data_IF_512282891524
#
_entry.id   IF_512282891524
#
_cell.length_a   1.000
_cell.length_b   1.000
_cell.length_c   1.000
_cell.angle_alpha   90.00
_cell.angle_beta   90.00
_cell.angle_gamma   90.00
#
_symmetry.space_group_name_H-M   'P 1'
#
loop_
_entity.id
_entity.type
_entity.pdbx_description
1 polymer ?
#
# COMPACT_ATOMS: atom_id res chain seq x y z
N UNK A 1 12.35 21.58 22.32
CA UNK A 1 13.90 22.03 22.16
C UNK A 1 14.27 22.82 20.71
N UNK A 2 15.09 23.68 20.93
CA UNK A 2 15.27 24.73 19.53
C UNK A 2 16.36 24.41 18.72
N UNK A 3 16.10 24.06 17.52
CA UNK A 3 16.25 22.89 15.98
C UNK A 3 17.74 23.69 15.93
N UNK A 4 18.31 24.85 16.41
CA UNK A 4 19.30 25.39 16.70
C UNK A 4 20.16 24.40 17.86
N UNK A 5 20.16 23.59 18.46
CA UNK A 5 20.87 23.36 19.65
C UNK A 5 20.25 21.87 19.51
N UNK A 6 20.15 21.55 18.52
CA UNK A 6 20.78 19.96 18.20
C UNK A 6 21.17 20.02 16.90
N UNK A 7 21.29 20.83 15.81
CA UNK A 7 22.66 21.19 14.61
C UNK A 7 23.69 21.22 15.77
N UNK A 8 23.80 21.62 17.30
CA UNK A 8 25.06 21.51 17.38
C UNK A 8 25.53 20.64 18.23
N UNK A 9 24.87 19.35 18.07
CA UNK A 9 25.58 18.17 18.53
C UNK A 9 25.81 17.30 17.28
N UNK A 10 25.51 17.71 16.06
CA UNK A 10 25.24 17.07 15.21
C UNK A 10 24.24 16.13 14.68
N UNK A 11 23.00 16.28 15.56
CA UNK A 11 21.96 15.64 15.32
C UNK A 11 20.87 16.43 14.49
N UNK A 12 21.12 16.10 12.84
CA UNK A 12 19.62 16.93 12.56
C UNK A 12 18.51 15.98 12.99
N UNK A 13 17.31 16.57 13.42
CA UNK A 13 16.46 16.05 13.02
C UNK A 13 16.03 14.83 12.03
N UNK A 14 16.60 13.77 12.22
CA UNK A 14 16.61 12.83 11.15
C UNK A 14 15.24 12.00 10.89
N UNK A 15 14.17 12.92 10.43
CA UNK A 15 13.22 12.33 9.96
C UNK A 15 14.34 12.45 8.45
N UNK A 16 15.32 11.49 8.13
CA UNK A 16 16.44 11.45 7.15
C UNK A 16 14.80 10.88 6.02
N UNK A 17 15.48 11.42 4.91
CA UNK A 17 14.63 11.51 3.03
C UNK A 17 14.13 9.92 3.54
N UNK A 18 14.81 8.99 3.88
CA UNK A 18 14.99 7.37 3.56
C UNK A 18 14.59 7.05 5.07
N UNK A 19 13.37 6.45 5.44
CA UNK A 19 13.11 5.77 6.49
C UNK A 19 12.25 4.08 5.55
N UNK A 20 13.06 3.00 6.53
CA UNK A 20 12.08 1.83 5.64
C UNK A 20 11.03 1.51 6.23
N UNK A 21 9.97 0.92 5.16
CA UNK A 21 8.70 0.84 5.28
C UNK A 21 8.04 2.10 5.29
N UNK A 22 8.62 3.16 4.77
CA UNK A 22 7.47 4.37 5.13
C UNK A 22 7.58 5.47 4.12
N UNK A 23 6.93 6.55 3.17
CA UNK A 23 6.87 7.19 2.24
C UNK A 23 6.23 7.53 0.92
N UNK A 24 6.50 8.02 0.12
CA UNK A 24 6.22 8.39 -1.41
C UNK A 24 6.88 6.59 -2.17
N UNK A 25 5.93 6.33 -3.19
CA UNK A 25 6.01 5.31 -3.86
C UNK A 25 5.74 5.57 -5.20
N UNK A 26 6.49 4.95 -6.23
CA UNK A 26 6.22 5.20 -7.62
C UNK A 26 5.14 3.21 -7.75
N UNK A 27 4.41 3.55 -9.22
CA UNK A 27 3.83 2.15 -9.77
C UNK A 27 4.83 1.74 -10.93
N UNK A 28 5.34 0.41 -10.77
CA UNK A 28 5.87 -0.43 -11.58
C UNK A 28 4.41 -1.52 -12.36
N UNK A 29 4.24 -1.43 -13.32
CA UNK A 29 3.07 -2.47 -13.88
C UNK A 29 3.94 -3.08 -14.87
N UNK A 30 3.59 -4.45 -14.18
CA UNK A 30 4.06 -5.70 -15.05
C UNK A 30 3.00 -6.65 -15.29
N UNK A 31 2.86 -7.62 -16.22
CA UNK A 31 1.82 -8.11 -17.08
C UNK A 31 2.58 -9.55 -17.40
N UNK A 32 2.38 -10.45 -16.67
CA UNK A 32 3.36 -11.65 -16.76
C UNK A 32 2.84 -12.49 -18.48
N UNK A 33 3.75 -12.98 -19.02
CA UNK A 33 4.03 -13.66 -19.92
C UNK A 33 4.73 -12.22 -21.03
N UNK A 34 4.81 -11.13 -20.66
CA UNK A 34 5.86 -10.17 -21.16
C UNK A 34 7.03 -10.37 -21.24
N UNK A 35 7.82 -10.33 -21.89
CA UNK A 35 9.56 -10.04 -21.07
C UNK A 35 10.31 -8.36 -20.57
N UNK A 36 10.71 -9.16 -19.81
CA UNK A 36 10.95 -7.09 -19.07
C UNK A 36 12.70 -7.43 -19.41
N UNK A 37 13.35 -5.98 -19.45
CA UNK A 37 14.79 -5.58 -19.51
C UNK A 37 14.60 -5.10 -18.20
N UNK A 38 15.34 -5.79 -17.16
CA UNK A 38 15.49 -5.62 -15.96
C UNK A 38 17.44 -4.23 -15.92
N UNK A 39 17.61 -4.52 -16.61
CA UNK A 39 18.64 -3.54 -16.88
C UNK A 39 18.48 -2.37 -16.93
N UNK A 40 17.24 -2.03 -17.90
CA UNK A 40 17.16 -0.90 -18.26
C UNK A 40 15.75 -0.10 -17.23
N UNK A 41 15.01 -1.26 -16.68
CA UNK A 41 14.07 -0.84 -15.31
C UNK A 41 15.04 0.06 -14.38
N UNK A 42 15.95 -0.25 -14.00
CA UNK A 42 16.78 0.11 -13.10
C UNK A 42 16.56 1.73 -12.90
N UNK A 43 16.68 1.97 -13.93
CA UNK A 43 16.87 3.71 -14.56
C UNK A 43 15.32 4.68 -14.04
N UNK A 44 14.91 3.84 -14.25
CA UNK A 44 12.98 4.25 -13.45
C UNK A 44 12.84 3.93 -11.62
N UNK A 45 14.01 3.46 -11.10
CA UNK A 45 14.31 3.91 -9.65
C UNK A 45 14.27 4.78 -8.88
N UNK A 46 13.76 5.69 -8.48
CA UNK A 46 13.87 6.50 -8.01
C UNK A 46 14.71 6.47 -6.70
N UNK A 47 16.09 7.63 -5.98
CA UNK A 47 16.91 7.13 -5.19
C UNK A 47 16.23 7.57 -4.17
N UNK A 48 15.48 8.61 -3.81
CA UNK A 48 14.76 8.85 -2.48
C UNK A 48 13.43 8.21 -2.11
N UNK A 49 13.08 7.58 -3.35
CA UNK A 49 12.15 6.51 -2.83
C UNK A 49 12.23 4.64 -2.78
N UNK A 50 12.13 4.62 -1.28
CA UNK A 50 12.40 3.40 -0.32
C UNK A 50 11.12 2.24 -1.20
N UNK A 51 10.61 2.74 -1.32
CA UNK A 51 8.89 1.85 -1.56
C UNK A 51 8.38 2.11 -3.10
N UNK A 52 8.48 0.85 -3.42
CA UNK A 52 7.70 0.69 -5.12
C UNK A 52 6.15 0.02 -5.21
N UNK A 53 5.24 0.53 -5.76
CA UNK A 53 4.15 -0.72 -5.71
C UNK A 53 4.09 -1.41 -7.31
N UNK A 54 4.68 -2.64 -6.91
CA UNK A 54 4.88 -3.77 -7.78
C UNK A 54 3.09 -4.06 -8.42
N UNK A 55 2.43 -3.60 -9.27
CA UNK A 55 0.95 -4.08 -10.24
C UNK A 55 1.47 -5.49 -11.02
N UNK A 56 1.04 -6.29 -10.74
CA UNK A 56 1.39 -7.78 -11.60
C UNK A 56 0.25 -8.22 -12.08
N UNK A 57 -0.26 -8.01 -13.81
CA UNK A 57 -1.08 -8.19 -13.93
C UNK A 57 -1.13 -10.06 -14.29
N UNK A 58 -2.13 -10.60 -13.92
CA UNK A 58 -2.45 -11.96 -14.51
C UNK A 58 -3.14 -12.14 -15.43
N UNK A 59 -3.78 -11.54 -16.29
CA UNK A 59 -5.40 -11.44 -16.45
C UNK A 59 -5.20 -12.52 -17.57
N UNK A 60 -4.09 -13.06 -18.02
CA UNK A 60 -3.82 -13.96 -18.64
C UNK A 60 -4.23 -15.23 -18.63
N UNK A 61 -4.54 -15.25 -16.97
CA UNK A 61 -4.51 -16.83 -16.57
C UNK A 61 -6.47 -16.46 -15.53
N UNK A 62 -6.89 -15.49 -16.33
CA UNK A 62 -8.00 -15.80 -16.03
C UNK A 62 -8.95 -17.08 -16.22
N UNK A 63 -8.78 -18.00 -17.18
CA UNK A 63 -9.35 -19.27 -17.26
C UNK A 63 -8.81 -20.29 -16.84
N UNK A 64 -7.23 -20.49 -16.49
CA UNK A 64 -6.80 -21.06 -16.25
C UNK A 64 -5.75 -21.54 -14.76
N UNK A 65 -5.08 -21.96 -14.05
CA UNK A 65 -3.64 -21.95 -13.42
C UNK A 65 -2.59 -20.71 -13.81
N UNK A 66 -1.78 -20.29 -13.00
CA UNK A 66 -0.78 -19.82 -13.15
C UNK A 66 0.23 -21.18 -13.69
N UNK A 67 1.10 -21.00 -14.86
CA UNK A 67 1.82 -21.99 -14.98
C UNK A 67 3.76 -21.86 -14.49
N UNK A 68 4.66 -22.48 -14.48
CA UNK A 68 6.00 -22.30 -13.87
C UNK A 68 6.78 -21.01 -14.12
N UNK A 69 6.33 -20.74 -15.48
CA UNK A 69 7.07 -19.87 -16.27
C UNK A 69 6.45 -18.32 -15.51
N UNK A 70 5.21 -18.67 -15.31
CA UNK A 70 4.36 -17.16 -14.26
C UNK A 70 4.69 -16.62 -12.99
N UNK A 71 5.22 -18.54 -12.72
CA UNK A 71 5.63 -17.95 -11.06
C UNK A 71 7.16 -17.80 -11.09
N UNK A 72 7.78 -18.30 -11.92
CA UNK A 72 9.24 -17.69 -12.43
C UNK A 72 9.47 -16.07 -12.47
N UNK A 73 8.58 -15.73 -13.25
CA UNK A 73 8.20 -13.63 -13.66
C UNK A 73 8.10 -13.32 -12.27
N UNK A 74 7.23 -13.79 -11.88
CA UNK A 74 6.75 -12.83 -10.20
C UNK A 74 8.49 -12.93 -9.80
N UNK A 75 8.53 -14.45 -9.34
CA UNK A 75 10.10 -14.17 -8.69
C UNK A 75 11.40 -13.48 -9.29
N UNK A 76 11.57 -13.40 -10.31
CA UNK A 76 12.36 -12.58 -11.56
C UNK A 76 11.88 -10.94 -10.80
N UNK A 77 10.62 -10.56 -10.85
CA UNK A 77 10.29 -9.29 -10.12
C UNK A 77 10.76 -9.15 -8.95
N UNK A 78 9.88 -9.79 -7.92
CA UNK A 78 10.71 -9.50 -6.28
C UNK A 78 12.16 -9.54 -6.32
N UNK A 79 12.88 -10.68 -7.18
CA UNK A 79 14.50 -10.40 -7.01
C UNK A 79 14.75 -9.48 -7.68
N UNK A 80 14.74 -8.48 -8.65
CA UNK A 80 14.89 -7.53 -8.99
C UNK A 80 14.94 -6.23 -8.19
N UNK A 81 13.39 -6.34 -7.06
CA UNK A 81 13.24 -4.78 -6.40
C UNK A 81 14.37 -5.33 -5.11
N UNK A 82 14.30 -6.42 -4.22
CA UNK A 82 14.95 -6.89 -3.34
C UNK A 82 16.90 -6.78 -3.56
N UNK A 83 17.28 -6.67 -4.97
CA UNK A 83 18.62 -6.43 -5.22
C UNK A 83 18.88 -5.39 -5.33
N UNK A 84 17.38 -4.05 -5.60
CA UNK A 84 18.10 -2.57 -5.37
C UNK A 84 17.77 -2.33 -4.22
N UNK A 85 17.69 -3.03 -2.85
CA UNK A 85 16.95 -2.34 -1.23
C UNK A 85 15.39 -1.88 -1.38
N UNK A 86 14.59 -2.07 -2.65
CA UNK A 86 13.28 -1.62 -2.37
C UNK A 86 12.28 -2.30 -1.62
N UNK A 87 11.70 -2.10 -0.72
CA UNK A 87 10.52 -2.87 -0.29
C UNK A 87 9.28 -2.74 -1.09
N UNK A 88 8.32 -3.78 -1.59
CA UNK A 88 6.96 -3.36 -2.23
C UNK A 88 6.23 -4.00 -1.87
N UNK A 89 5.40 -3.05 -2.36
CA UNK A 89 3.85 -2.73 -2.53
C UNK A 89 3.19 -3.64 -3.16
N UNK A 90 2.63 -4.76 -3.04
CA UNK A 90 2.19 -5.87 -4.12
C UNK A 90 1.01 -6.07 -4.30
N UNK A 91 0.54 -5.56 -5.99
CA UNK A 91 -0.62 -5.66 -6.18
C UNK A 91 -0.83 -7.00 -7.07
N UNK A 92 -1.93 -7.97 -7.29
CA UNK A 92 -1.91 -8.30 -8.08
C UNK A 92 -2.92 -8.08 -9.05
N UNK A 93 -3.51 -8.13 -10.02
CA UNK A 93 -4.52 -7.57 -10.96
C UNK A 93 -5.09 -8.66 -12.12
N UNK A 94 -6.12 -8.95 -12.36
CA UNK A 94 -6.98 -9.36 -13.89
C UNK A 94 -6.92 -8.52 -14.57
N UNK A 95 -7.46 -7.08 -14.05
CA UNK A 95 -8.13 -5.98 -15.12
C UNK A 95 -6.75 -4.76 -15.10
N UNK A 96 -6.63 -4.40 -16.22
CA UNK A 96 -5.60 -3.31 -16.02
C UNK A 96 -6.29 -1.95 -17.04
N UNK A 97 -7.96 -2.29 -17.65
CA UNK A 97 -8.45 -1.15 -18.14
C UNK A 97 -9.92 -0.66 -17.73
N UNK A 98 -9.93 -1.45 -16.51
CA UNK A 98 -11.16 -0.81 -15.62
C UNK A 98 -12.54 -1.37 -16.11
N UNK A 99 -12.51 -2.95 -16.55
CA UNK A 99 -13.17 -3.89 -16.95
C UNK A 99 -13.31 -4.90 -15.88
N UNK A 100 -13.25 -5.10 -15.10
CA UNK A 100 -12.89 -5.93 -13.69
C UNK A 100 -13.89 -7.06 -13.78
N UNK A 101 -15.52 -6.30 -13.64
CA UNK A 101 -16.23 -7.47 -14.38
C UNK A 101 -16.38 -8.61 -15.51
N UNK A 102 -15.52 -8.00 -16.15
CA UNK A 102 -15.40 -8.96 -17.71
C UNK A 102 -14.15 -9.46 -17.45
N UNK A 103 -13.02 -8.91 -16.97
CA UNK A 103 -11.73 -10.17 -17.02
C UNK A 103 -11.48 -10.65 -15.95
N UNK A 104 -11.83 -10.79 -14.82
CA UNK A 104 -12.48 -11.06 -13.44
C UNK A 104 -12.29 -13.07 -13.86
N UNK A 105 -11.59 -14.04 -13.15
CA UNK A 105 -12.49 -15.62 -13.60
C UNK A 105 -13.73 -16.18 -13.68
N UNK A 106 -14.21 -16.49 -13.87
CA UNK A 106 -15.76 -16.92 -13.81
C UNK A 106 -15.26 -17.57 -12.46
N UNK A 107 -14.81 -18.31 -11.72
CA UNK A 107 -14.62 -19.31 -10.25
C UNK A 107 -14.21 -18.62 -9.15
N UNK A 108 -14.75 -18.28 -8.37
CA UNK A 108 -13.77 -17.68 -6.85
C UNK A 108 -12.94 -18.91 -6.40
N UNK A 109 -13.19 -20.36 -7.13
CA UNK A 109 -11.87 -21.28 -6.67
C UNK A 109 -10.82 -21.19 -8.20
N UNK A 110 -10.65 -20.66 -8.54
CA UNK A 110 -9.78 -20.41 -9.79
C UNK A 110 -8.86 -18.97 -8.89
N UNK A 111 -9.60 -18.30 -8.72
CA UNK A 111 -9.62 -16.99 -7.54
C UNK A 111 -8.30 -17.33 -6.39
N UNK A 112 -9.32 -18.25 -5.65
CA UNK A 112 -8.09 -19.32 -5.08
C UNK A 112 -6.99 -19.61 -5.06
N UNK A 113 -7.09 -20.67 -6.14
CA UNK A 113 -6.23 -21.39 -6.49
C UNK A 113 -4.90 -20.26 -7.10
N UNK A 114 -5.29 -19.26 -7.28
CA UNK A 114 -4.01 -18.27 -8.10
C UNK A 114 -3.63 -17.85 -6.86
N UNK A 115 -4.30 -16.98 -5.62
CA UNK A 115 -3.80 -16.50 -4.64
C UNK A 115 -2.93 -17.94 -3.78
N UNK A 116 -3.41 -18.81 -3.42
CA UNK A 116 -2.62 -20.07 -3.25
C UNK A 116 -1.16 -20.21 -3.73
N UNK A 117 -0.92 -20.35 -5.17
CA UNK A 117 0.10 -20.39 -6.49
C UNK A 117 1.25 -19.14 -5.78
N UNK A 118 0.55 -17.98 -5.76
CA UNK A 118 1.30 -16.53 -5.73
C UNK A 118 1.84 -16.39 -4.02
N UNK A 119 0.78 -17.20 -2.79
CA UNK A 119 1.88 -16.78 -1.88
C UNK A 119 2.55 -17.96 -1.46
N UNK A 120 2.76 -18.71 -2.22
CA UNK A 120 3.98 -19.76 -2.34
C UNK A 120 4.84 -19.08 -3.07
N UNK A 121 5.04 -18.09 -4.15
CA UNK A 121 6.53 -17.88 -4.69
C UNK A 121 6.85 -16.92 -3.71
N UNK A 122 5.75 -15.90 -3.07
CA UNK A 122 6.28 -14.44 -2.67
C UNK A 122 6.66 -14.35 -1.06
N UNK A 123 6.23 -15.91 -0.42
CA UNK A 123 6.59 -16.08 0.92
C UNK A 123 8.15 -15.87 0.69
N UNK A 124 8.92 -16.78 -0.29
CA UNK A 124 10.28 -16.25 -0.05
C UNK A 124 10.66 -15.17 0.25
N UNK A 125 10.22 -14.00 -0.27
CA UNK A 125 10.41 -12.73 -0.29
C UNK A 125 9.82 -11.63 0.84
N UNK A 126 9.11 -12.44 1.67
CA UNK A 126 8.05 -11.81 3.00
C UNK A 126 9.01 -10.73 3.52
N UNK A 127 10.25 -10.65 3.89
CA UNK A 127 11.08 -9.30 4.46
C UNK A 127 11.05 -8.42 3.46
N UNK A 128 10.61 -8.48 2.37
CA UNK A 128 10.63 -7.39 1.31
C UNK A 128 9.55 -6.70 0.73
N UNK A 129 8.50 -7.60 1.39
CA UNK A 129 7.04 -7.15 0.99
C UNK A 129 6.21 -6.39 2.09
N UNK A 130 6.42 -4.80 1.93
CA UNK A 130 5.70 -4.16 2.62
C UNK A 130 4.49 -4.58 3.17
N UNK A 131 3.47 -4.77 2.15
CA UNK A 131 2.31 -5.36 2.03
C UNK A 131 1.53 -5.83 0.83
N UNK A 132 0.47 -6.77 0.75
CA UNK A 132 -0.44 -6.94 -0.52
C UNK A 132 -2.01 -6.31 -0.51
N UNK A 133 -1.83 -5.49 -1.27
CA UNK A 133 -2.96 -4.88 -1.38
C UNK A 133 -4.36 -6.03 -2.84
N UNK A 134 -4.90 -5.60 -1.64
CA UNK A 134 -6.59 -6.55 -2.19
C UNK A 134 -6.30 -8.00 -2.37
N UNK A 135 -7.36 -8.51 -2.95
CA UNK A 135 -7.78 -10.15 -3.35
C UNK A 135 -7.08 -10.17 -4.67
N UNK A 136 -6.66 -9.55 -4.93
CA UNK A 136 -6.51 -9.84 -7.11
C UNK A 136 -7.48 -9.10 -8.07
N UNK A 137 -8.96 -8.98 -7.45
CA UNK A 137 -10.28 -8.26 -7.64
C UNK A 137 -10.37 -7.14 -7.57
N UNK A 138 -11.49 -7.21 -8.96
CA UNK A 138 -11.56 -5.08 -9.05
C UNK A 138 -10.83 -4.70 -10.45
N UNK A 139 -11.22 -3.79 -10.57
CA UNK A 139 -10.77 -2.92 -11.80
C UNK A 139 -9.20 -2.40 -11.22
N UNK A 140 -8.24 -2.38 -11.81
CA UNK A 140 -6.93 -2.39 -11.64
C UNK A 140 -6.66 -2.95 -10.24
N UNK A 141 -7.22 -4.03 -9.25
CA UNK A 141 -7.21 -4.65 -8.07
C UNK A 141 -7.61 -4.15 -6.89
N UNK A 142 -8.49 -3.02 -7.09
CA UNK A 142 -8.89 -2.10 -6.06
C UNK A 142 -9.60 -2.49 -5.40
N UNK A 143 -10.62 -3.59 -5.44
CA UNK A 143 -11.43 -4.42 -4.96
C UNK A 143 -12.97 -3.68 -5.46
N UNK A 144 -13.07 -2.80 -6.39
CA UNK A 144 -14.36 -2.18 -6.93
C UNK A 144 -14.50 -2.43 -8.25
N UNK A 145 -16.17 -2.76 -8.68
CA UNK A 145 -16.40 -3.22 -10.05
C UNK A 145 -15.86 -4.57 -10.20
N UNK A 146 -16.29 -5.67 -9.56
CA UNK A 146 -15.61 -6.99 -8.95
C UNK A 146 -16.97 -7.62 -8.92
N UNK A 147 -16.97 -8.76 -9.67
CA UNK A 147 -17.79 -10.01 -9.51
C UNK A 147 -17.93 -10.79 -8.11
N UNK A 148 -16.92 -10.38 -7.09
CA UNK A 148 -17.04 -10.85 -5.78
C UNK A 148 -16.20 -9.55 -5.06
N UNK A 149 -17.14 -8.28 -5.42
CA UNK A 149 -17.06 -7.11 -4.25
C UNK A 149 -17.71 -7.24 -3.37
N UNK A 150 -18.62 -8.20 -3.06
CA UNK A 150 -19.87 -8.73 -1.79
C UNK A 150 -18.86 -8.98 -0.92
N UNK A 151 -19.48 -8.68 0.38
CA UNK A 151 -18.40 -8.55 1.57
C UNK A 151 -18.34 -10.14 1.74
N UNK A 152 -19.11 -11.19 1.53
CA UNK A 152 -18.78 -12.96 2.13
C UNK A 152 -17.90 -13.02 0.76
N UNK A 153 -17.37 -12.75 -0.32
CA UNK A 153 -16.51 -13.00 -1.33
C UNK A 153 -15.45 -12.80 -0.95
N UNK A 154 -15.30 -11.42 -0.35
CA UNK A 154 -13.92 -10.32 0.38
C UNK A 154 -13.44 -11.25 1.39
N UNK A 155 -14.56 -11.86 2.25
CA UNK A 155 -13.74 -12.45 3.45
C UNK A 155 -13.44 -13.81 3.07
N UNK A 156 -13.72 -14.79 2.44
CA UNK A 156 -13.34 -15.85 1.51
C UNK A 156 -12.04 -15.69 0.75
N UNK A 157 -11.22 -14.86 0.31
CA UNK A 157 -10.54 -14.46 -0.49
C UNK A 157 -9.84 -13.79 0.43
N UNK A 158 -9.58 -12.56 1.07
CA UNK A 158 -9.02 -12.65 2.21
C UNK A 158 -8.52 -13.36 3.20
N UNK A 159 -9.05 -14.24 3.71
CA UNK A 159 -9.34 -15.78 4.56
C UNK A 159 -7.72 -16.56 3.61
N UNK A 160 -8.12 -16.72 2.17
CA UNK A 160 -7.33 -17.74 1.68
C UNK A 160 -6.04 -16.96 0.97
N UNK A 161 -5.93 -15.63 1.14
CA UNK A 161 -4.58 -14.86 1.31
C UNK A 161 -4.14 -15.31 2.54
N UNK A 162 -4.34 -14.66 3.85
CA UNK A 162 -3.91 -14.78 5.07
C UNK A 162 -3.44 -16.44 5.23
N UNK A 163 -3.98 -17.37 4.13
CA UNK A 163 -3.50 -18.50 4.88
C UNK A 163 -2.18 -18.88 3.69
N UNK A 164 -2.30 -18.26 2.09
CA UNK A 164 -1.30 -18.27 1.42
C UNK A 164 -0.31 -17.80 1.96
N UNK A 165 0.09 -16.75 2.57
CA UNK A 165 0.91 -16.11 3.16
C UNK A 165 1.26 -16.33 4.60
N UNK A 166 0.51 -17.69 5.02
CA UNK A 166 1.19 -17.76 6.54
C UNK A 166 1.13 -16.82 7.89
N UNK A 167 0.03 -16.04 7.85
CA UNK A 167 0.02 -14.61 7.92
C UNK A 167 1.44 -13.69 8.63
N UNK A 168 2.31 -14.18 7.39
CA UNK A 168 3.82 -13.55 7.73
C UNK A 168 4.00 -12.13 6.57
N UNK A 169 3.10 -11.64 6.17
CA UNK A 169 2.88 -11.06 4.89
C UNK A 169 1.84 -9.86 5.21
N UNK A 170 2.01 -8.90 5.48
CA UNK A 170 1.02 -7.55 6.04
C UNK A 170 0.41 -7.52 4.42
N UNK A 171 -1.94 -7.42 4.94
CA UNK A 171 -2.95 -7.34 3.59
C UNK A 171 -3.32 -5.58 3.73
N UNK A 172 -3.49 -5.54 3.14
CA UNK A 172 -4.45 -4.41 3.22
C UNK A 172 -5.77 -4.52 1.96
N UNK A 173 -7.00 -4.06 2.22
CA UNK A 173 -8.39 -4.04 2.12
C UNK A 173 -9.24 -2.56 1.66
N UNK A 174 -9.51 -2.26 0.72
CA UNK A 174 -10.11 -1.18 0.64
C UNK A 174 -10.46 -0.42 1.24
N UNK A 175 -11.88 -0.99 1.92
CA UNK A 175 -13.01 0.16 2.71
C UNK A 175 -13.07 -0.31 4.52
N UNK A 176 -12.85 0.06 5.23
CA UNK A 176 -13.37 -0.27 6.51
C UNK A 176 -14.66 -1.48 6.86
N UNK A 177 -15.86 -1.16 5.97
CA UNK A 177 -16.45 -2.56 5.98
C UNK A 177 -16.24 -3.66 5.39
N UNK A 178 -15.17 -4.04 4.42
CA UNK A 178 -14.57 -5.02 4.10
C UNK A 178 -13.81 -5.63 5.57
N UNK A 179 -13.02 -4.47 5.84
CA UNK A 179 -12.11 -4.85 6.76
C UNK A 179 -13.26 -5.54 8.16
N UNK A 180 -13.67 -4.91 8.37
CA UNK A 180 -14.79 -5.77 9.36
C UNK A 180 -15.19 -6.50 9.35
N UNK A 181 -15.58 -7.47 8.16
CA UNK A 181 -16.35 -8.41 8.19
C UNK A 181 -14.93 -9.95 8.06
N UNK A 182 -13.75 -9.64 8.36
CA UNK A 182 -12.73 -10.28 8.20
C UNK A 182 -12.25 -10.84 9.68
N UNK A 183 -12.40 -12.44 9.87
CA UNK A 183 -12.15 -12.84 10.77
C UNK A 183 -10.74 -12.13 11.69
N UNK A 184 -10.66 -12.65 13.34
CA UNK A 184 -9.35 -12.20 13.64
C UNK A 184 -8.10 -12.10 13.32
N UNK A 185 -7.96 -13.52 13.00
CA UNK A 185 -6.58 -13.37 12.68
C UNK A 185 -6.07 -12.97 11.18
N UNK A 186 -6.79 -12.74 10.64
CA UNK A 186 -7.13 -11.87 9.01
C UNK A 186 -6.90 -10.68 9.07
N UNK A 187 -7.97 -10.19 10.55
CA UNK A 187 -7.72 -8.75 10.36
C UNK A 187 -6.83 -7.93 11.19
N UNK A 188 -6.37 -8.72 12.27
CA UNK A 188 -4.78 -8.47 13.14
C UNK A 188 -3.89 -7.85 11.88
N UNK A 189 -3.53 -8.31 10.70
CA UNK A 189 -2.45 -8.21 9.62
C UNK A 189 -2.93 -7.27 8.72
N UNK A 190 -4.50 -7.27 8.35
CA UNK A 190 -4.82 -6.53 7.33
C UNK A 190 -5.19 -5.13 7.96
N UNK A 191 -4.63 -3.94 6.82
CA UNK A 191 -4.49 -2.55 6.90
C UNK A 191 -5.65 -2.50 5.25
N UNK A 192 -5.27 -1.15 4.83
CA UNK A 192 -5.85 -0.50 4.44
C UNK A 192 -5.44 0.54 3.35
N UNK A 193 -5.74 0.29 2.16
CA UNK A 193 -5.42 0.85 1.21
C UNK A 193 -6.66 1.59 0.53
N UNK A 194 -6.03 3.45 -0.06
CA UNK A 194 -7.50 4.03 -0.62
C UNK A 194 -6.71 4.74 -1.71
N UNK A 195 -7.43 4.45 -2.69
CA UNK A 195 -7.21 4.81 -4.28
C UNK A 195 -7.80 5.52 -4.78
N UNK A 196 -8.22 6.57 -3.82
CA UNK A 196 -9.11 7.80 -3.88
C UNK A 196 -8.93 9.01 -2.63
N UNK A 197 -8.00 8.54 -2.33
CA UNK A 197 -7.50 9.56 -0.91
C UNK A 197 -8.07 11.28 -1.15
N UNK A 198 -9.27 11.98 -0.20
CA UNK A 198 -9.44 13.26 -0.63
C UNK A 198 -10.14 13.57 -1.87
N UNK A 199 -10.46 12.95 -2.78
CA UNK A 199 -11.34 12.59 -4.00
C UNK A 199 -13.16 13.15 -4.21
N UNK A 200 -13.28 13.00 -2.87
CA UNK A 200 -14.36 13.47 -2.27
C UNK A 200 -14.66 13.39 -0.87
N UNK A 201 -15.97 13.84 -0.81
CA UNK A 201 -16.94 13.28 0.72
C UNK A 201 -16.07 12.13 1.33
N UNK A 202 -16.55 10.88 0.32
CA UNK A 202 -16.28 9.34 0.75
C UNK A 202 -15.51 8.91 -0.07
N UNK A 203 -14.35 9.59 -0.69
CA UNK A 203 -12.91 8.77 -1.39
C UNK A 203 -13.60 7.69 -2.04
N UNK A 204 -14.67 8.28 -3.03
CA UNK A 204 -15.26 7.75 -4.41
C UNK A 204 -15.67 6.44 -3.98
N UNK A 205 -16.44 6.31 -2.50
CA UNK A 205 -16.91 4.88 -1.92
C UNK A 205 -16.30 4.58 -1.26
N UNK A 206 -15.47 4.58 -0.49
CA UNK A 206 -14.25 3.61 0.69
C UNK A 206 -15.28 3.98 1.41
N UNK A 207 -15.90 5.27 1.86
CA UNK A 207 -16.48 5.35 3.07
C UNK A 207 -18.04 5.59 2.59
N UNK A 208 -18.50 5.23 3.93
CA UNK A 208 -20.40 5.85 3.36
C UNK A 208 -20.92 7.02 3.09
N UNK A 209 -21.35 7.22 2.60
CA UNK A 209 -22.43 8.40 1.80
C UNK A 209 -22.96 8.81 3.11
N UNK A 210 -23.78 7.89 3.47
CA UNK A 210 -24.26 8.50 5.20
C UNK A 210 -22.88 8.77 6.23
N UNK A 211 -23.57 10.14 6.55
CA UNK A 211 -22.99 10.81 7.25
C UNK A 211 -22.41 10.07 8.92
N UNK A 212 -22.96 9.55 9.64
CA UNK A 212 -23.50 8.68 11.06
C UNK A 212 -22.21 7.12 10.94
N UNK A 213 -22.68 6.60 9.58
CA UNK A 213 -22.14 5.70 9.56
C UNK A 213 -20.46 5.87 8.89
N UNK A 214 -20.32 6.77 8.02
CA UNK A 214 -19.13 7.42 7.65
C UNK A 214 -18.60 7.68 9.34
N UNK A 215 -18.74 8.27 10.14
CA UNK A 215 -17.90 8.43 11.32
C UNK A 215 -17.71 7.37 12.08
N UNK A 216 -18.40 6.44 12.06
CA UNK A 216 -18.22 4.97 12.44
C UNK A 216 -17.31 4.44 11.93
N UNK A 217 -17.12 4.49 10.99
CA UNK A 217 -16.42 3.93 9.97
C UNK A 217 -14.68 4.86 9.78
N UNK A 218 -14.66 5.84 9.87
CA UNK A 218 -13.33 6.69 10.21
C UNK A 218 -13.04 5.86 12.23
N UNK A 219 -14.14 6.45 12.92
CA UNK A 219 -13.67 5.53 14.12
C UNK A 219 -12.89 4.32 14.13
N UNK A 220 -13.76 3.03 13.34
CA UNK A 220 -13.21 2.21 13.35
C UNK A 220 -11.71 1.89 12.49
N UNK A 221 -11.67 2.26 11.24
CA UNK A 221 -10.56 2.65 10.82
C UNK A 221 -9.12 3.01 11.77
N UNK A 222 -9.63 4.14 12.42
CA UNK A 222 -8.30 4.97 13.50
C UNK A 222 -8.69 3.45 14.42
N UNK A 223 -8.99 3.22 15.19
CA UNK A 223 -8.89 2.09 15.64
C UNK A 223 -7.90 0.76 15.18
N UNK A 224 -8.40 0.75 14.35
CA UNK A 224 -7.21 -0.48 13.53
C UNK A 224 -5.91 0.12 13.48
N UNK A 225 -5.91 1.00 12.81
CA UNK A 225 -4.96 1.99 12.81
C UNK A 225 -3.69 2.11 13.96
N UNK A 226 -3.88 2.37 15.21
CA UNK A 226 -3.96 2.58 16.10
C UNK A 226 -3.15 1.21 17.01
N UNK A 227 -3.68 -0.20 16.06
CA UNK A 227 -3.05 -1.21 16.78
C UNK A 227 -1.99 -1.70 16.02
N UNK A 228 -1.69 -1.12 14.55
CA UNK A 228 -0.74 -0.71 14.29
C UNK A 228 -0.61 -1.48 12.55
N UNK A 229 -1.74 -1.50 12.06
CA UNK A 229 -2.11 -1.84 10.64
C UNK A 229 -1.96 -0.96 9.98
N UNK A 230 -0.96 -1.38 8.35
CA UNK A 230 -0.98 -0.41 7.68
C UNK A 230 -1.60 0.80 7.17
N UNK A 231 -1.54 1.59 6.79
CA UNK A 231 -2.78 2.23 5.79
C UNK A 231 -1.80 3.07 4.22
N UNK A 232 -1.97 3.32 3.33
CA UNK A 232 -2.13 3.98 2.71
C UNK A 232 -2.54 3.94 1.21
N UNK A 233 -2.28 4.94 0.11
CA UNK A 233 -2.82 4.95 -1.02
C UNK A 233 -2.25 6.05 -2.27
N UNK A 234 -3.66 6.58 -3.02
CA UNK A 234 -3.11 7.51 -4.33
C UNK A 234 -4.62 8.72 -4.31
N UNK A 235 -3.75 10.00 -3.95
CA UNK A 235 -4.61 11.23 -4.25
C UNK A 235 -4.78 11.29 -5.38
N UNK A 236 -6.18 11.38 -5.59
CA UNK A 236 -6.40 11.86 -7.19
C UNK A 236 -7.54 12.37 -7.11
N UNK A 237 -7.97 13.33 -8.35
CA UNK A 237 -8.77 14.30 -8.78
C UNK A 237 -8.77 15.61 -7.79
N UNK A 238 -7.88 16.63 -8.66
CA UNK A 238 -7.82 18.11 -7.89
C UNK A 238 -9.23 18.41 -7.64
N UNK A 239 -9.30 18.72 -6.03
CA UNK A 239 -10.68 19.09 -5.49
C UNK A 239 -10.47 20.14 -4.00
N UNK A 240 -11.65 20.39 -3.57
CA UNK A 240 -11.50 21.38 -2.02
C UNK A 240 -10.75 20.13 -0.34
N UNK A 241 -11.06 19.17 -0.73
CA UNK A 241 -10.95 17.67 0.18
C UNK A 241 -9.44 17.81 0.06
N UNK A 242 -8.69 17.67 -0.90
CA UNK A 242 -7.68 17.53 -1.02
C UNK A 242 -6.67 18.99 -1.15
N UNK A 243 -7.71 19.82 -0.43
CA UNK A 243 -6.30 21.23 -0.06
C UNK A 243 -5.76 21.29 0.95
N UNK A 244 -4.43 21.93 1.34
CA UNK A 244 -3.56 21.81 1.71
C UNK A 244 -3.33 21.58 3.53
N UNK A 245 -4.18 22.60 4.29
CA UNK A 245 -4.63 22.01 5.55
C UNK A 245 -5.12 21.20 5.46
N UNK A 246 -6.52 20.40 5.08
CA UNK A 246 -7.24 19.44 5.03
C UNK A 246 -6.35 18.33 4.44
N UNK A 247 -5.64 18.18 3.55
CA UNK A 247 -4.79 16.66 3.44
C UNK A 247 -4.08 16.63 4.27
N UNK A 248 -3.53 17.32 4.64
CA UNK A 248 -2.43 17.48 6.11
C UNK A 248 -3.32 16.89 7.36
N UNK A 249 -4.57 17.34 7.31
CA UNK A 249 -5.05 16.74 8.64
C UNK A 249 -5.67 15.14 8.78
N UNK A 250 -6.13 14.81 7.30
CA UNK A 250 -6.87 13.86 6.48
C UNK A 250 -5.81 12.83 6.76
N UNK A 251 -4.44 12.99 6.70
CA UNK A 251 -3.57 12.17 5.87
C UNK A 251 -2.87 11.72 7.48
N UNK A 252 -3.17 12.72 8.51
CA UNK A 252 -2.54 12.42 9.66
C UNK A 252 -3.55 11.37 10.61
N UNK A 253 -5.08 11.83 10.07
CA UNK A 253 -5.66 11.09 11.00
C UNK A 253 -5.90 9.62 10.68
N UNK A 254 -6.01 9.30 9.08
CA UNK A 254 -5.91 7.83 8.36
C UNK A 254 -4.31 7.43 8.77
N UNK A 255 -3.47 7.71 9.67
CA UNK A 255 -2.28 7.08 9.54
C UNK A 255 -1.05 6.54 9.08
N UNK A 256 -1.79 7.93 7.60
CA UNK A 256 -1.07 7.46 6.48
C UNK A 256 1.21 6.74 6.03
N UNK A 257 1.08 5.56 6.11
CA UNK A 257 2.26 5.14 6.05
C UNK A 257 3.24 5.19 4.80
N UNK A 258 2.21 5.19 3.49
CA UNK A 258 2.80 4.96 1.89
C UNK A 258 2.07 6.04 1.36
N UNK A 259 2.42 6.37 0.09
CA UNK A 259 1.26 7.72 -0.50
C UNK A 259 2.15 7.47 -1.81
N UNK A 260 1.37 7.61 -3.45
CA UNK A 260 1.86 7.74 -4.13
C UNK A 260 2.58 9.11 -5.29
N UNK A 261 3.04 8.87 -5.22
CA UNK A 261 4.50 10.36 -5.96
C UNK A 261 3.93 10.80 -7.37
N UNK A 262 3.22 10.02 -8.12
CA UNK A 262 2.95 9.90 -9.75
C UNK A 262 1.64 10.48 -9.72
N UNK A 263 0.88 10.20 -8.85
CA UNK A 263 -0.57 10.27 -8.72
C UNK A 263 -1.28 11.34 -8.10
N UNK A 264 -2.18 11.87 -8.12
CA UNK A 264 -2.77 12.82 -9.26
C UNK A 264 -1.35 14.29 -9.56
N UNK A 265 -0.87 14.51 -10.30
CA UNK A 265 0.04 15.57 -10.57
C UNK A 265 0.00 16.94 -10.18
N UNK A 266 -1.92 17.38 -10.71
CA UNK A 266 -2.48 18.46 -10.03
C UNK A 266 -2.32 18.41 -8.91
N UNK A 267 -2.84 17.51 -7.99
CA UNK A 267 -2.61 17.48 -6.21
C UNK A 267 -1.57 17.54 -5.96
N UNK A 268 -0.34 16.89 -6.49
CA UNK A 268 0.95 16.96 -6.15
C UNK A 268 1.58 18.21 -6.08
N UNK A 269 1.63 18.78 -7.14
CA UNK A 269 1.99 20.34 -7.52
C UNK A 269 1.38 21.27 -6.86
N UNK A 270 0.08 20.90 -6.39
CA UNK A 270 -0.93 22.08 -5.41
C UNK A 270 -0.27 22.43 -3.94
N UNK A 271 0.23 20.86 -3.92
CA UNK A 271 0.82 20.60 -2.52
C UNK A 271 1.77 20.94 -2.22
N UNK A 272 3.22 20.84 -3.40
CA UNK A 272 4.34 21.47 -3.59
C UNK A 272 4.22 23.21 -3.36
N UNK A 273 3.16 23.70 -4.19
CA UNK A 273 2.95 24.98 -4.31
C UNK A 273 2.65 25.62 -3.02
N UNK A 274 1.81 25.59 -2.05
CA UNK A 274 1.14 26.01 -0.85
C UNK A 274 2.67 25.31 0.50
N UNK A 275 3.45 24.63 0.01
CA UNK A 275 4.49 24.21 0.67
C UNK A 275 4.38 23.21 1.84
N UNK A 276 3.05 22.56 1.92
CA UNK A 276 3.28 21.27 2.57
C UNK A 276 3.51 19.87 2.21
N UNK A 277 3.87 19.62 0.92
CA UNK A 277 4.07 18.18 0.55
C UNK A 277 5.79 18.11 1.16
N UNK A 278 6.44 18.57 1.86
CA UNK A 278 7.64 18.06 2.94
C UNK A 278 6.72 17.97 4.51
N UNK A 279 6.02 18.71 4.97
CA UNK A 279 5.15 17.76 5.79
C UNK A 279 4.61 17.19 5.88
N UNK A 280 4.45 16.52 4.93
CA UNK A 280 3.19 15.35 3.99
C UNK A 280 4.48 14.16 4.32
N UNK A 281 5.42 14.50 3.51
CA UNK A 281 6.72 14.21 3.17
C UNK A 281 7.18 13.03 4.68
N UNK A 282 7.36 14.03 5.68
CA UNK A 282 7.98 13.89 7.41
C UNK A 282 6.65 13.34 8.01
N UNK A 283 5.32 13.71 7.35
CA UNK A 283 4.54 12.58 8.44
C UNK A 283 3.71 11.12 7.85
N UNK A 284 4.03 11.20 6.71
CA UNK A 284 3.83 9.35 6.40
C UNK A 284 4.78 8.37 7.11
N UNK A 285 4.03 8.02 8.01
CA UNK A 285 4.04 6.48 8.93
C UNK A 285 4.81 7.40 10.13
N UNK A 286 5.97 6.82 10.66
CA UNK A 286 6.49 6.82 11.80
C UNK A 286 7.88 7.46 11.62
N UNK A 287 8.70 8.65 12.92
CA UNK A 287 9.21 9.01 12.75
C UNK A 287 9.67 9.07 14.16
N UNK A 288 11.00 8.39 13.78
CA UNK A 288 12.37 8.51 14.86
C UNK A 288 12.38 9.19 15.63
N UNK A 289 11.89 9.92 16.74
CA UNK A 289 12.83 10.77 17.54
C UNK A 289 13.98 10.06 18.42
N UNK A 290 14.89 10.95 18.64
CA UNK A 290 15.84 10.74 19.63
C UNK A 290 15.53 11.85 20.88
N UNK A 291 15.11 11.21 21.99
CA UNK A 291 14.64 12.11 23.17
C UNK A 291 15.61 12.52 24.16
N UNK A 292 16.87 11.24 24.24
CA UNK A 292 17.84 12.06 24.88
C UNK A 292 19.07 11.44 24.81
N UNK A 293 20.02 12.07 25.12
CA UNK A 293 21.84 11.05 25.23
C UNK A 293 22.23 11.91 26.53
N UNK A 294 21.57 11.43 27.63
CA UNK A 294 22.24 11.96 28.98
C UNK A 294 22.54 10.65 30.03
N UNK A 295 22.81 9.30 29.11
CA UNK A 295 23.85 8.57 29.85
C UNK A 295 24.28 7.28 28.65
N UNK A 296 25.28 7.78 28.10
CA UNK A 296 26.25 7.31 28.00
C UNK A 296 28.19 8.13 27.73
N UNK A 297 27.77 7.78 29.17
CA UNK A 297 29.35 8.46 29.99
C UNK A 297 30.21 6.46 30.14
N UNK A 298 30.51 6.10 29.37
CA UNK A 298 31.31 5.06 29.25
C UNK A 298 31.74 4.80 30.65
N UNK A 299 31.53 3.79 31.90
CA UNK A 299 32.80 3.77 33.12
C UNK A 299 34.40 3.92 32.63
N UNK A 300 34.83 5.20 32.65
CA UNK A 300 36.26 5.33 32.84
C UNK A 300 36.85 4.41 34.42
N UNK A 301 37.38 3.15 33.27
CA UNK A 301 38.26 2.30 34.38
C UNK A 301 39.82 3.13 34.29
#
# INVERSE_FOLDING_TARGET
>A
MNNKKLEKYGLSLLCTEYNPSRGWYNIFPFRLKKDYDFEELKWSLKKNEGIVLARICIGDFKDRELDEKAIGQINDILEFFKKYDREVILRFVYDEDGKGLENEPDSINLVKRHISQIGEAVLAFKSNILTMQGALIGSWGEMHTSRYADIMSVRILMAAMYEAVKGAIPLAVRTPAQHAALDDNTAKITGFFNDALMASQTDFGTFSSDSDKRDEEYRYADECLKNGVLCGGEAVNDNVYNDGANAQEYLRKLHVTYLNSQYDDKVLNKWKDCGIYEKISRSLGYCINTVSYTHLTLPTT
#
